data_IF_100107670436
#
_entry.id   IF_100107670436
#
_cell.length_a   1.000
_cell.length_b   1.000
_cell.length_c   1.000
_cell.angle_alpha   90.00
_cell.angle_beta   90.00
_cell.angle_gamma   90.00
#
_symmetry.space_group_name_H-M   'P 1'
#
loop_
_entity.id
_entity.type
_entity.pdbx_description
1 polymer ?
#
# COMPACT_ATOMS: atom_id res chain seq x y z
N UNK A 1 25.06 -9.45 14.30
CA UNK A 1 23.78 -8.92 14.35
C UNK A 1 23.37 -8.35 12.92
N UNK A 2 22.25 -9.11 12.59
CA UNK A 2 21.44 -8.30 11.47
C UNK A 2 21.14 -6.97 12.10
N UNK A 3 21.26 -5.73 11.19
CA UNK A 3 21.56 -4.30 10.92
C UNK A 3 19.79 -4.13 11.79
N UNK A 4 19.26 -2.81 12.21
CA UNK A 4 18.14 -2.36 11.90
C UNK A 4 17.58 -2.02 10.75
N UNK A 5 16.40 -2.43 10.79
CA UNK A 5 15.67 -1.94 9.44
C UNK A 5 14.39 -1.21 9.24
N UNK A 6 14.44 -0.46 8.53
CA UNK A 6 13.23 0.94 8.79
C UNK A 6 12.33 0.99 7.72
N UNK A 7 11.37 0.48 7.77
CA UNK A 7 9.72 0.65 7.18
C UNK A 7 9.32 1.79 7.24
N UNK A 8 8.83 2.25 6.07
CA UNK A 8 7.76 3.17 6.24
C UNK A 8 6.33 2.74 5.23
N UNK A 9 5.22 3.18 6.04
CA UNK A 9 3.80 2.19 5.51
C UNK A 9 2.77 3.82 5.46
N UNK A 10 2.66 3.63 4.24
CA UNK A 10 1.41 4.64 3.94
C UNK A 10 -0.20 4.32 4.33
N UNK A 11 -1.35 4.84 4.80
CA UNK A 11 -2.54 4.72 5.10
C UNK A 11 -2.27 4.06 6.61
N UNK A 12 -1.40 3.99 7.48
CA UNK A 12 -0.95 3.23 8.76
C UNK A 12 -1.84 2.95 9.75
N UNK A 13 -2.84 3.74 9.62
CA UNK A 13 -3.81 4.15 11.09
C UNK A 13 -4.68 2.93 11.02
N UNK A 14 -5.15 2.48 9.86
CA UNK A 14 -6.41 0.97 9.62
C UNK A 14 -5.82 0.19 8.79
N UNK A 15 -7.01 -0.61 8.63
CA UNK A 15 -7.08 -1.81 7.38
C UNK A 15 -5.67 -2.35 7.41
N UNK A 16 -5.42 -2.75 6.43
CA UNK A 16 -4.08 -3.31 5.64
C UNK A 16 -2.88 -2.06 5.75
N UNK A 17 -3.04 -0.93 6.05
CA UNK A 17 -1.98 -0.55 6.29
C UNK A 17 -1.56 -0.83 7.74
N UNK A 18 -2.03 -0.68 8.36
CA UNK A 18 -2.38 -0.92 9.79
C UNK A 18 -1.55 -2.67 10.23
N UNK A 19 -2.45 -3.58 9.60
CA UNK A 19 -2.06 -4.56 9.82
C UNK A 19 -0.66 -5.16 9.39
N UNK A 20 -0.12 -4.42 8.03
CA UNK A 20 1.24 -4.63 7.98
C UNK A 20 2.41 -4.05 8.59
N UNK A 21 2.48 -2.64 9.41
CA UNK A 21 2.75 -2.13 10.32
C UNK A 21 2.85 -3.07 11.12
N UNK A 22 1.70 -3.29 11.96
CA UNK A 22 2.06 -4.30 13.12
C UNK A 22 3.17 -5.35 12.76
N UNK A 23 2.53 -5.92 11.38
CA UNK A 23 3.58 -7.58 10.96
C UNK A 23 4.91 -7.32 10.91
N UNK A 24 4.97 -5.94 10.33
CA UNK A 24 6.81 -5.63 10.30
C UNK A 24 7.53 -5.11 11.60
N UNK A 25 6.42 -4.54 12.63
CA UNK A 25 7.11 -4.51 13.95
C UNK A 25 7.13 -5.58 14.57
N UNK A 26 6.13 -7.02 14.66
CA UNK A 26 6.48 -8.12 15.24
C UNK A 26 7.87 -8.56 14.37
N UNK A 27 8.12 -8.67 13.24
CA UNK A 27 9.20 -8.99 12.44
C UNK A 27 10.77 -8.06 12.96
N UNK A 28 10.84 -7.32 13.45
CA UNK A 28 11.59 -6.44 14.56
C UNK A 28 11.95 -5.40 13.42
N UNK A 29 11.10 -4.76 12.78
CA UNK A 29 11.34 -3.44 12.04
C UNK A 29 10.73 -2.41 12.81
N UNK A 30 11.62 -1.04 12.60
CA UNK A 30 11.36 0.04 12.89
C UNK A 30 10.81 0.90 11.69
N UNK A 31 9.39 1.41 12.40
CA UNK A 31 8.37 1.66 11.08
C UNK A 31 7.98 2.83 11.28
N UNK A 32 8.14 3.81 10.25
CA UNK A 32 6.79 5.20 10.11
C UNK A 32 5.88 5.06 9.53
N UNK A 33 5.11 5.62 9.95
CA UNK A 33 3.79 5.14 9.48
C UNK A 33 3.05 6.98 8.93
N UNK A 34 2.96 7.00 7.68
CA UNK A 34 2.01 8.03 7.41
C UNK A 34 0.23 7.91 6.89
N UNK A 35 -0.66 8.62 7.62
CA UNK A 35 -1.67 9.13 7.20
C UNK A 35 -2.42 10.61 7.86
N UNK A 36 -3.57 10.92 7.17
CA UNK A 36 -4.19 11.68 7.46
C UNK A 36 -4.86 12.34 8.94
N UNK A 37 -4.76 11.11 9.60
CA UNK A 37 -5.16 10.85 11.06
C UNK A 37 -4.24 11.13 11.77
N UNK A 38 -3.81 11.76 12.99
CA UNK A 38 -3.35 11.48 13.86
C UNK A 38 -3.43 10.53 14.65
N UNK A 39 -4.46 10.38 15.85
CA UNK A 39 -4.92 9.58 16.38
C UNK A 39 -4.85 8.60 16.06
N UNK A 40 -4.96 8.11 14.74
CA UNK A 40 -5.15 6.26 14.51
C UNK A 40 -3.49 5.81 14.37
N UNK A 41 -2.87 6.87 13.85
CA UNK A 41 -1.30 6.59 13.51
C UNK A 41 -0.67 6.46 14.76
N UNK A 42 -1.04 7.37 15.77
CA UNK A 42 -0.44 7.28 17.01
C UNK A 42 -0.68 6.05 18.09
N UNK A 43 -2.51 5.55 17.28
CA UNK A 43 -2.75 4.54 17.91
C UNK A 43 -1.46 2.86 17.56
N UNK A 44 -1.55 3.12 16.60
CA UNK A 44 -0.75 2.05 15.66
C UNK A 44 0.77 1.97 16.18
N UNK A 45 1.13 3.36 16.53
CA UNK A 45 2.44 3.80 16.91
C UNK A 45 3.08 2.59 18.24
N UNK A 46 1.77 3.17 19.41
CA UNK A 46 1.76 2.86 20.35
C UNK A 46 2.04 1.02 20.56
N UNK A 47 1.13 0.48 19.59
CA UNK A 47 1.16 -0.81 19.39
C UNK A 47 2.56 -1.75 18.94
N UNK A 48 3.20 -0.97 18.24
CA UNK A 48 4.33 -0.99 17.87
C UNK A 48 5.69 -1.27 18.65
N UNK A 49 5.60 -0.12 19.56
CA UNK A 49 6.25 0.42 20.73
C UNK A 49 6.03 -0.65 21.78
N UNK A 50 4.94 -0.97 22.24
CA UNK A 50 4.52 -2.08 23.25
C UNK A 50 5.34 -3.30 22.59
N UNK A 51 5.95 -4.00 21.28
CA UNK A 51 6.51 -4.99 20.80
C UNK A 51 8.03 -4.37 21.08
N UNK A 52 8.44 -3.61 21.35
CA UNK A 52 10.35 -3.16 21.99
C UNK A 52 10.17 -2.58 20.48
N UNK A 53 9.78 -1.82 19.81
CA UNK A 53 10.11 -1.47 18.47
C UNK A 53 9.68 -0.23 18.01
N UNK A 54 10.70 0.56 17.26
CA UNK A 54 10.44 1.97 17.30
C UNK A 54 9.61 2.41 16.46
N UNK A 55 8.87 3.38 16.45
CA UNK A 55 7.30 3.53 16.12
C UNK A 55 7.77 5.15 15.24
N UNK A 56 7.13 5.81 14.67
CA UNK A 56 7.03 7.16 13.85
C UNK A 56 6.21 7.62 13.30
N UNK A 57 5.34 8.36 13.64
CA UNK A 57 4.01 8.35 13.12
C UNK A 57 4.14 9.94 12.75
N UNK A 58 3.60 10.37 11.48
CA UNK A 58 3.99 11.44 10.31
C UNK A 58 2.58 11.59 9.94
N UNK A 59 1.55 12.69 10.30
CA UNK A 59 0.63 13.19 9.39
C UNK A 59 0.46 13.80 8.18
N UNK A 60 0.15 12.95 7.07
CA UNK A 60 0.71 13.51 5.41
C UNK A 60 -0.54 13.03 5.03
N UNK A 61 -0.72 13.94 4.26
CA UNK A 61 -2.08 13.95 3.15
C UNK A 61 -0.79 13.26 1.69
N UNK A 62 -1.08 12.22 1.53
CA UNK A 62 -0.12 11.58 0.47
C UNK A 62 -0.08 12.28 -1.23
N UNK A 63 -1.34 13.23 -1.08
CA UNK A 63 -2.11 13.89 -2.39
C UNK A 63 -1.07 15.18 -2.41
N UNK A 64 -0.72 15.16 -1.31
CA UNK A 64 0.34 17.20 -1.14
C UNK A 64 1.89 16.72 -1.39
N UNK A 65 2.24 16.92 -2.35
CA UNK A 65 3.80 17.23 -2.24
C UNK A 65 4.78 17.98 -1.46
N UNK A 66 3.98 18.99 -0.53
CA UNK A 66 4.71 19.67 0.28
C UNK A 66 4.93 18.74 1.93
N UNK A 67 3.78 18.18 1.51
CA UNK A 67 3.66 17.10 3.00
C UNK A 67 4.41 16.10 2.94
N UNK A 68 4.55 15.20 1.69
CA UNK A 68 4.97 14.30 1.24
C UNK A 68 6.67 14.93 1.15
N UNK A 69 7.22 15.75 0.90
CA UNK A 69 8.53 16.05 1.58
C UNK A 69 8.61 16.04 2.57
N UNK A 70 7.84 17.27 3.45
CA UNK A 70 8.27 17.29 4.51
C UNK A 70 7.98 15.50 5.67
N UNK A 71 7.37 15.06 5.32
CA UNK A 71 7.10 13.58 5.89
C UNK A 71 8.76 12.98 5.41
N UNK A 72 9.43 12.78 4.21
CA UNK A 72 10.56 12.12 3.90
C UNK A 72 11.66 12.71 4.68
N UNK A 73 11.44 13.89 4.71
CA UNK A 73 12.62 14.83 5.91
C UNK A 73 12.51 14.74 6.63
N UNK A 74 11.04 14.46 7.57
CA UNK A 74 11.54 13.99 8.81
C UNK A 74 11.82 12.41 9.06
N UNK A 75 11.46 11.81 8.41
CA UNK A 75 11.64 10.10 8.44
C UNK A 75 13.53 10.04 8.07
N UNK A 76 14.15 10.57 7.40
CA UNK A 76 15.14 10.91 7.14
C UNK A 76 16.11 11.87 8.04
N UNK A 77 15.78 12.49 8.88
CA UNK A 77 16.04 13.06 9.96
C UNK A 77 15.96 11.93 11.63
N UNK A 78 14.84 11.23 11.53
CA UNK A 78 15.17 10.23 12.62
C UNK A 78 15.77 8.90 12.23
N UNK A 79 15.36 8.40 11.22
CA UNK A 79 15.66 6.84 10.93
C UNK A 79 17.46 6.68 10.32
N UNK A 80 17.18 8.06 9.14
CA UNK A 80 18.84 8.08 8.69
C UNK A 80 18.69 7.65 7.04
N UNK A 81 17.70 6.06 6.99
CA UNK A 81 17.50 5.25 5.95
C UNK A 81 16.15 4.75 5.68
N UNK A 82 16.12 4.24 4.81
CA UNK A 82 14.35 3.23 4.37
C UNK A 82 14.90 1.81 3.29
N UNK A 83 14.82 1.03 4.31
CA UNK A 83 14.63 -0.43 3.51
C UNK A 83 13.69 -0.32 3.09
N UNK A 84 12.31 -0.18 3.12
CA UNK A 84 11.37 -0.65 2.93
C UNK A 84 10.37 0.71 2.68
N UNK A 85 9.46 0.77 1.51
CA UNK A 85 8.65 1.85 1.24
C UNK A 85 7.19 0.29 0.76
N UNK A 86 6.35 0.10 2.15
CA UNK A 86 4.71 -0.40 1.76
C UNK A 86 3.58 1.05 1.16
N UNK A 87 3.47 0.98 0.02
CA UNK A 87 2.83 2.50 -0.51
C UNK A 87 1.12 1.59 -0.99
N UNK A 88 0.54 1.68 0.53
CA UNK A 88 -0.79 1.20 0.72
C UNK A 88 -1.62 2.59 1.03
N UNK A 89 -1.29 3.46 1.14
CA UNK A 89 -2.70 4.76 1.08
C UNK A 89 -3.52 4.53 -0.08
N UNK A 90 -4.86 4.12 -0.13
CA UNK A 90 -5.42 4.26 -1.41
C UNK A 90 -6.91 4.66 -0.75
N UNK A 91 -8.36 5.30 -1.63
CA UNK A 91 -9.34 5.48 -1.65
C UNK A 91 -9.95 4.72 -2.20
N UNK A 92 -11.52 4.28 -1.84
CA UNK A 92 -12.51 3.86 -2.97
C UNK A 92 -13.28 4.98 -3.75
N UNK A 93 -13.86 4.52 -4.70
CA UNK A 93 -14.78 5.06 -6.00
C UNK A 93 -16.12 4.73 -5.43
N UNK A 94 -16.75 6.39 -5.75
CA UNK A 94 -17.91 6.09 -5.24
C UNK A 94 -18.70 4.53 -6.27
N UNK A 95 -20.04 4.36 -5.90
CA UNK A 95 -20.45 3.46 -6.36
C UNK A 95 -21.62 4.25 -7.18
N UNK A 96 -21.54 4.87 -8.07
CA UNK A 96 -22.21 5.58 -9.29
C UNK A 96 -22.21 5.36 -10.69
N UNK A 97 -22.99 5.52 -11.70
CA UNK A 97 -22.72 5.47 -13.10
C UNK A 97 -21.87 6.12 -13.55
N UNK A 98 -20.79 5.67 -14.60
CA UNK A 98 -19.81 5.88 -15.37
C UNK A 98 -20.21 7.58 -15.96
N UNK A 99 -21.27 8.01 -16.50
CA UNK A 99 -21.39 9.31 -16.56
C UNK A 99 -22.39 10.28 -15.97
N UNK A 100 -22.21 9.64 -14.60
CA UNK A 100 -22.73 10.68 -13.00
C UNK A 100 -21.17 10.77 -12.20
N UNK A 101 -20.07 10.77 -12.53
CA UNK A 101 -19.15 10.91 -12.05
C UNK A 101 -18.07 11.92 -12.23
N UNK A 102 -18.51 12.90 -11.42
CA UNK A 102 -18.16 13.99 -11.10
C UNK A 102 -16.31 13.97 -11.40
N UNK A 103 -15.65 15.21 -12.04
CA UNK A 103 -14.19 15.21 -12.04
C UNK A 103 -13.70 15.16 -10.54
N UNK A 104 -14.01 15.81 -9.85
CA UNK A 104 -13.52 16.06 -8.23
C UNK A 104 -13.85 14.55 -7.45
N UNK A 105 -14.78 14.16 -7.80
CA UNK A 105 -14.65 12.49 -7.46
C UNK A 105 -13.38 11.38 -8.26
N UNK A 106 -13.64 11.52 -9.63
CA UNK A 106 -12.78 11.12 -10.07
C UNK A 106 -10.97 11.64 -9.76
N UNK A 107 -10.99 12.61 -9.23
CA UNK A 107 -9.27 13.70 -8.81
C UNK A 107 -9.39 12.77 -7.38
N UNK A 108 -10.12 12.99 -6.60
CA UNK A 108 -9.90 12.40 -5.11
C UNK A 108 -9.52 11.01 -5.35
N UNK A 109 -9.76 10.25 -6.01
CA UNK A 109 -9.24 8.74 -6.33
C UNK A 109 -7.94 9.25 -7.00
N UNK A 110 -7.48 9.40 -7.63
CA UNK A 110 -6.26 9.52 -8.74
C UNK A 110 -5.25 10.56 -7.91
N UNK A 111 -5.77 11.57 -7.09
CA UNK A 111 -4.45 12.21 -6.39
C UNK A 111 -4.53 10.59 -4.88
N UNK A 112 -4.75 10.56 -4.55
CA UNK A 112 -4.58 9.09 -3.73
C UNK A 112 -3.63 7.96 -4.03
N UNK A 113 -4.79 7.75 -4.98
CA UNK A 113 -4.08 6.08 -4.97
C UNK A 113 -3.13 6.35 -6.51
N UNK A 114 -3.07 7.19 -7.00
CA UNK A 114 -1.91 7.19 -8.03
C UNK A 114 -1.04 8.48 -8.02
N UNK A 115 -0.96 9.67 -7.83
CA UNK A 115 -0.31 10.71 -7.85
C UNK A 115 0.62 10.83 -6.31
N UNK A 116 -0.34 10.48 -4.79
CA UNK A 116 0.16 9.84 -3.88
C UNK A 116 1.44 8.89 -3.60
N UNK A 117 0.85 7.49 -4.41
CA UNK A 117 1.83 6.72 -4.23
C UNK A 117 3.29 7.12 -5.57
N UNK A 118 3.02 8.10 -6.50
CA UNK A 118 3.95 8.22 -7.24
C UNK A 118 5.06 9.12 -6.16
N UNK A 119 4.55 10.38 -5.69
CA UNK A 119 5.05 10.81 -4.44
C UNK A 119 5.91 10.30 -3.77
N UNK A 120 5.65 9.13 -2.71
CA UNK A 120 5.58 8.32 -1.64
C UNK A 120 7.31 7.63 -2.24
N UNK A 121 6.81 7.01 -3.34
CA UNK A 121 8.05 6.27 -4.56
C UNK A 121 8.93 7.11 -4.63
N UNK A 122 8.61 8.36 -5.28
CA UNK A 122 9.86 9.50 -5.52
C UNK A 122 10.68 9.59 -4.32
N UNK A 123 9.90 10.08 -3.56
CA UNK A 123 10.82 9.97 -1.88
C UNK A 123 11.93 8.98 -1.47
N UNK A 124 10.98 7.98 -1.56
CA UNK A 124 11.51 6.62 -1.38
C UNK A 124 13.09 6.32 -2.23
N UNK A 125 13.29 6.65 -3.57
CA UNK A 125 14.08 6.18 -4.27
C UNK A 125 14.89 7.17 -4.01
N UNK A 126 14.96 8.35 -3.93
CA UNK A 126 15.99 9.49 -3.51
C UNK A 126 16.56 8.98 -2.61
N UNK A 127 15.79 8.41 -1.64
CA UNK A 127 16.61 8.67 -0.24
C UNK A 127 17.42 7.07 -0.42
N UNK A 128 16.84 5.70 -0.84
CA UNK A 128 17.59 4.43 -1.32
C UNK A 128 18.66 4.70 -2.18
N UNK A 129 18.54 6.24 -3.18
CA UNK A 129 20.03 6.26 -3.92
C UNK A 129 21.37 6.80 -3.14
N UNK A 130 20.62 7.49 -2.27
CA UNK A 130 21.71 8.18 -1.62
C UNK A 130 22.44 7.60 0.06
N UNK A 131 21.64 7.14 0.17
CA UNK A 131 21.73 6.31 1.73
C UNK A 131 23.10 5.20 1.44
N UNK A 132 23.64 4.69 3.12
CA UNK A 132 24.54 4.09 2.50
C UNK A 132 24.32 2.79 4.23
N UNK A 133 24.55 1.37 3.57
CA UNK A 133 24.30 0.96 2.19
C UNK A 133 23.33 1.12 1.47
N UNK A 134 23.34 1.48 -0.11
CA UNK A 134 22.27 2.19 -0.99
C UNK A 134 21.14 0.67 -0.99
N UNK A 135 20.09 1.00 -1.74
CA UNK A 135 19.27 0.22 -2.06
C UNK A 135 18.15 -0.08 -0.96
N UNK A 136 16.92 -0.69 -1.38
CA UNK A 136 15.96 -0.88 -0.36
C UNK A 136 14.57 -1.50 -1.64
N UNK A 137 13.36 -1.65 -0.57
CA UNK A 137 12.40 -2.30 -1.55
C UNK A 137 11.04 -1.55 -1.49
N UNK A 138 10.59 -1.11 -2.42
CA UNK A 138 9.12 -0.72 -2.83
C UNK A 138 7.84 -1.61 -3.15
N UNK A 139 6.80 -1.82 -2.43
CA UNK A 139 5.65 -2.59 -2.47
C UNK A 139 4.94 -1.81 -2.42
N UNK A 140 4.34 -1.62 -4.07
CA UNK A 140 2.68 -1.27 -4.02
C UNK A 140 1.66 -1.74 -3.53
N UNK A 141 0.49 -1.37 -3.60
CA UNK A 141 -0.63 -1.70 -3.13
C UNK A 141 -1.58 -1.70 -4.19
N UNK A 142 -1.31 -3.27 -4.26
CA UNK A 142 -2.37 -2.96 -6.50
C UNK A 142 -3.77 -3.41 -5.64
N UNK A 143 -3.95 -4.27 -6.47
CA UNK A 143 -5.63 -5.20 -6.28
C UNK A 143 -5.78 -6.24 -7.39
N UNK A 144 -6.75 -7.12 -7.62
CA UNK A 144 -7.50 -7.43 -8.58
C UNK A 144 -8.10 -7.02 -9.25
N UNK A 145 -8.66 -5.67 -8.60
CA UNK A 145 -9.18 -4.22 -10.04
C UNK A 145 -7.76 -4.12 -10.93
N UNK A 146 -6.24 -4.72 -10.81
CA UNK A 146 -5.51 -4.40 -11.66
C UNK A 146 -5.58 -5.21 -12.77
N UNK A 147 -6.76 -6.27 -12.89
CA UNK A 147 -6.69 -7.06 -13.87
C UNK A 147 -8.06 -6.95 -14.53
N UNK A 148 -8.94 -7.17 -13.64
CA UNK A 148 -10.60 -6.79 -13.75
C UNK A 148 -11.71 -6.54 -13.10
N UNK A 149 -11.99 -5.71 -14.14
CA UNK A 149 -12.64 -3.96 -13.02
C UNK A 149 -14.09 -4.82 -12.41
N UNK A 150 -14.33 -4.25 -11.38
CA UNK A 150 -16.01 -4.27 -10.69
C UNK A 150 -17.06 -3.31 -11.12
N UNK A 151 -18.50 -3.65 -11.43
CA UNK A 151 -19.06 -2.51 -11.77
C UNK A 151 -19.15 -1.09 -11.08
N UNK A 152 -19.13 0.04 -11.66
CA UNK A 152 -19.42 1.03 -10.89
C UNK A 152 -17.77 1.53 -10.27
N UNK A 153 -17.08 1.26 -10.95
CA UNK A 153 -15.57 1.07 -9.68
C UNK A 153 -14.40 2.07 -10.67
N UNK A 154 -14.88 2.59 -12.04
CA UNK A 154 -13.77 3.50 -13.04
C UNK A 154 -12.72 4.13 -12.63
N UNK A 155 -12.96 4.92 -11.69
CA UNK A 155 -11.41 5.48 -11.18
C UNK A 155 -10.69 4.65 -9.96
N UNK A 156 -10.82 3.53 -9.64
CA UNK A 156 -10.13 2.91 -8.99
C UNK A 156 -9.79 1.78 -9.77
N UNK A 157 -10.38 1.27 -10.64
CA UNK A 157 -9.59 0.33 -11.19
C UNK A 157 -9.15 1.08 -12.25
N UNK A 158 -8.86 2.10 -12.47
CA UNK A 158 -7.98 2.75 -13.52
C UNK A 158 -6.81 3.19 -12.78
N UNK A 159 -6.92 3.82 -11.60
CA UNK A 159 -5.38 3.85 -10.50
C UNK A 159 -4.79 2.49 -10.59
N UNK A 160 -5.29 1.21 -10.26
CA UNK A 160 -5.09 0.34 -9.73
C UNK A 160 -4.61 -0.61 -10.85
N UNK A 161 -4.79 -0.38 -12.53
CA UNK A 161 -4.05 -0.68 -13.50
C UNK A 161 -2.60 -0.06 -13.87
N UNK A 162 -2.93 1.28 -13.53
CA UNK A 162 -1.64 2.69 -13.28
C UNK A 162 -0.57 2.00 -12.84
N UNK A 163 -1.06 1.60 -11.19
CA UNK A 163 0.09 1.16 -10.67
C UNK A 163 0.70 -0.06 -10.80
N UNK A 164 0.39 -0.69 -11.84
CA UNK A 164 0.73 -1.78 -12.17
C UNK A 164 2.38 -1.35 -13.48
N UNK A 165 1.52 -0.26 -14.19
CA UNK A 165 3.05 0.19 -14.81
C UNK A 165 3.81 0.93 -14.69
N UNK A 166 3.55 1.77 -12.96
CA UNK A 166 4.30 2.62 -12.23
C UNK A 166 5.43 1.71 -11.65
N UNK A 167 5.06 0.40 -11.21
CA UNK A 167 6.05 -0.90 -10.81
C UNK A 167 6.72 -0.98 -11.59
N UNK A 168 6.17 -1.38 -12.46
CA UNK A 168 7.14 -2.23 -13.79
C UNK A 168 8.33 -0.77 -13.86
N UNK A 169 7.85 0.40 -14.14
CA UNK A 169 9.09 1.69 -14.37
C UNK A 169 9.88 1.43 -12.95
N UNK A 170 9.63 1.61 -12.06
CA UNK A 170 10.39 1.85 -11.04
C UNK A 170 11.56 0.75 -10.59
N UNK A 171 10.96 -0.47 -11.01
CA UNK A 171 11.73 -1.72 -10.80
C UNK A 171 12.39 -1.55 -11.93
N UNK A 172 12.28 -1.23 -12.72
CA UNK A 172 13.38 -0.75 -14.50
C UNK A 172 14.31 0.30 -13.57
N UNK A 173 13.69 1.22 -13.57
CA UNK A 173 14.77 2.31 -12.86
C UNK A 173 15.41 2.46 -11.86
N UNK A 174 15.15 1.15 -11.24
CA UNK A 174 15.38 0.98 -9.86
C UNK A 174 16.87 0.15 -9.72
N UNK A 175 17.38 -0.80 -10.75
CA UNK A 175 18.02 -2.06 -10.88
C UNK A 175 19.29 -1.50 -10.84
N UNK A 176 19.95 -0.31 -11.64
CA UNK A 176 21.18 0.48 -10.90
C UNK A 176 21.35 0.70 -9.90
N UNK A 177 20.79 0.78 -8.71
CA UNK A 177 20.68 0.98 -7.14
C UNK A 177 20.70 0.47 -6.47
N UNK A 178 20.43 -0.97 -6.50
CA UNK A 178 19.83 -1.88 -5.86
C UNK A 178 18.37 -1.75 -4.95
N UNK A 179 17.34 -1.15 -6.00
CA UNK A 179 16.42 -1.08 -5.41
C UNK A 179 15.36 -1.96 -6.39
N UNK A 180 14.65 -3.00 -5.25
CA UNK A 180 13.42 -4.05 -5.71
C UNK A 180 12.28 -3.20 -5.53
N UNK A 181 11.57 -2.99 -6.78
CA UNK A 181 10.30 -2.90 -6.85
C UNK A 181 8.97 -4.07 -7.32
N UNK A 182 7.75 -4.18 -6.01
CA UNK A 182 7.08 -5.21 -6.52
C UNK A 182 5.42 -4.72 -5.71
N UNK A 183 4.48 -5.34 -6.39
CA UNK A 183 2.80 -5.16 -6.36
C UNK A 183 2.72 -6.11 -5.86
N UNK A 184 2.12 -6.22 -4.50
CA UNK A 184 0.86 -7.11 -4.30
C UNK A 184 -1.00 -6.40 -4.35
N UNK A 185 -1.09 -7.79 -5.34
CA UNK A 185 -2.69 -7.35 -5.78
C UNK A 185 -3.53 -8.34 -5.01
N UNK A 186 -4.38 -7.09 -3.61
CA UNK A 186 -4.99 -8.11 -2.92
C UNK A 186 -6.72 -8.08 -3.09
N UNK A 187 -7.10 -9.19 -3.23
CA UNK A 187 -8.58 -9.51 -3.09
C UNK A 187 -9.54 -8.47 -1.93
N UNK A 188 -10.16 -9.52 -1.51
CA UNK A 188 -11.52 -8.98 -0.50
C UNK A 188 -10.30 -8.98 0.68
N UNK A 189 -9.70 -7.95 1.37
CA UNK A 189 -9.63 -7.68 2.74
C UNK A 189 -10.44 -7.23 3.36
N UNK A 190 -10.66 -8.24 4.74
CA UNK A 190 -11.84 -7.29 6.05
C UNK A 190 -11.07 -6.64 6.49
N UNK A 191 -11.30 -5.09 5.98
CA UNK A 191 -11.12 -3.75 6.60
C UNK A 191 -12.55 -3.19 6.22
N UNK A 192 -12.84 -2.04 6.97
CA UNK A 192 -13.78 -0.96 6.91
C UNK A 192 -14.55 -0.85 5.30
N UNK A 193 -13.51 -0.56 4.48
CA UNK A 193 -13.35 -0.39 3.08
C UNK A 193 -13.80 -1.93 2.28
N UNK A 194 -13.17 -3.26 2.87
CA UNK A 194 -13.88 -4.71 3.11
C UNK A 194 -15.11 -5.11 3.04
N UNK A 195 -15.76 -4.29 3.86
CA UNK A 195 -16.79 -5.05 5.02
C UNK A 195 -17.94 -4.91 4.12
N UNK A 196 -18.17 -4.18 2.89
CA UNK A 196 -19.39 -4.00 2.43
C UNK A 196 -19.43 -5.45 1.18
N UNK A 197 -18.34 -6.24 1.08
CA UNK A 197 -18.29 -7.49 0.44
C UNK A 197 -19.01 -8.87 1.06
N UNK A 198 -18.77 -8.64 2.53
CA UNK A 198 -19.82 -9.16 3.25
C UNK A 198 -21.49 -9.03 3.18
N UNK A 199 -21.68 -7.92 3.13
CA UNK A 199 -23.18 -7.36 2.73
C UNK A 199 -23.78 -7.66 1.53
N UNK A 200 -23.02 -8.11 0.33
CA UNK A 200 -23.09 -8.07 -0.89
C UNK A 200 -22.73 -7.01 -1.74
N UNK A 201 -22.22 -7.17 -2.95
CA UNK A 201 -21.88 -6.25 -4.03
C UNK A 201 -22.30 -6.94 -5.35
N UNK A 202 -22.18 -5.51 -6.23
CA UNK A 202 -23.22 -6.19 -7.68
C UNK A 202 -21.27 -6.63 -8.27
N UNK A 203 -22.47 -7.46 -9.33
CA UNK A 203 -21.28 -8.62 -9.75
C UNK A 203 -21.63 -7.95 -11.76
N UNK A 204 -20.83 -8.82 -12.16
CA UNK A 204 -20.90 -8.42 -13.63
C UNK A 204 -22.14 -8.93 -14.51
N UNK A 205 -23.28 -9.59 -14.48
CA UNK A 205 -24.39 -9.67 -14.40
C UNK A 205 -25.42 -9.35 -13.71
N UNK A 206 -25.09 -8.10 -12.86
CA UNK A 206 -26.70 -7.29 -11.86
C UNK A 206 -26.70 -8.00 -11.25
N UNK A 207 -26.49 -9.25 -10.66
CA UNK A 207 -27.11 -10.28 -9.23
C UNK A 207 -26.03 -9.07 -7.83
N UNK A 208 -26.80 -8.56 -7.25
CA UNK A 208 -25.69 -8.88 -5.47
C UNK A 208 -25.47 -9.95 -4.77
N UNK A 209 -24.12 -9.95 -4.74
CA UNK A 209 -23.65 -11.24 -4.14
C UNK A 209 -22.73 -10.83 -3.05
N UNK A 210 -22.73 -11.61 -1.87
CA UNK A 210 -22.14 -11.88 -0.87
C UNK A 210 -20.49 -12.38 -1.16
N UNK A 211 -19.49 -11.87 -1.20
CA UNK A 211 -18.08 -12.04 -1.82
C UNK A 211 -17.09 -12.55 -0.32
N UNK A 212 -16.50 -13.76 -0.42
CA UNK A 212 -15.65 -14.00 0.59
C UNK A 212 -14.21 -12.68 0.66
N UNK A 213 -14.01 -13.12 2.39
CA UNK A 213 -12.70 -12.42 2.74
C UNK A 213 -11.64 -12.46 3.17
N UNK A 214 -10.38 -12.39 3.11
CA UNK A 214 -9.41 -12.87 4.13
C UNK A 214 -9.34 -11.48 5.37
N UNK A 215 -8.37 -12.37 6.21
CA UNK A 215 -8.28 -11.45 7.15
C UNK A 215 -6.84 -10.84 6.75
N UNK A 216 -6.90 -8.78 7.24
CA UNK A 216 -5.47 -8.73 7.17
C UNK A 216 -4.43 -9.01 7.77
N UNK A 217 -4.43 -10.10 8.44
CA UNK A 217 -3.14 -10.45 9.26
C UNK A 217 -2.64 -11.48 8.10
N UNK A 218 -3.14 -11.89 7.73
CA UNK A 218 -2.26 -12.46 6.41
C UNK A 218 -1.90 -11.53 5.28
N UNK A 219 -2.47 -10.50 4.94
CA UNK A 219 -1.78 -9.84 4.41
C UNK A 219 -1.07 -8.95 4.54
N UNK A 220 -0.41 -8.68 6.18
CA UNK A 220 0.65 -8.17 6.91
C UNK A 220 2.30 -9.04 6.56
N UNK A 221 1.56 -10.61 6.87
CA UNK A 221 2.36 -11.95 6.79
C UNK A 221 3.07 -11.46 5.64
N UNK A 222 2.32 -11.70 4.26
CA UNK A 222 2.50 -11.46 2.94
C UNK A 222 3.98 -10.35 2.69
N UNK A 223 3.37 -9.27 3.15
CA UNK A 223 4.25 -8.01 3.21
C UNK A 223 5.54 -8.33 3.46
N UNK A 224 5.61 -9.23 5.09
CA UNK A 224 6.73 -9.37 6.01
C UNK A 224 7.51 -10.60 4.95
N UNK A 225 6.60 -11.53 4.35
CA UNK A 225 7.38 -12.25 3.00
C UNK A 225 8.11 -11.72 1.90
N UNK A 226 7.43 -10.62 1.49
CA UNK A 226 8.02 -10.02 0.41
C UNK A 226 9.38 -9.24 0.66
N UNK A 227 9.17 -8.22 2.10
CA UNK A 227 9.90 -7.55 2.87
C UNK A 227 11.00 -8.28 3.25
N UNK A 228 11.35 -9.68 3.41
CA UNK A 228 12.52 -9.91 4.32
C UNK A 228 13.48 -10.74 2.88
N UNK A 229 12.94 -10.92 1.70
CA UNK A 229 13.99 -11.35 1.04
C UNK A 229 15.17 -10.57 0.45
N UNK A 230 16.21 -11.10 0.11
CA UNK A 230 17.41 -10.15 -0.62
C UNK A 230 17.14 -9.10 -1.34
N UNK A 231 17.50 -8.12 -1.96
CA UNK A 231 17.51 -7.02 -3.04
C UNK A 231 17.96 -7.64 -3.81
N UNK A 232 18.81 -8.93 -4.18
CA UNK A 232 19.08 -9.57 -5.43
C UNK A 232 18.21 -10.30 -5.68
N UNK A 233 17.34 -10.56 -4.85
CA UNK A 233 15.65 -11.16 -5.42
C UNK A 233 14.46 -10.22 -5.30
N UNK A 234 13.28 -9.95 -6.13
CA UNK A 234 12.12 -9.52 -6.10
C UNK A 234 11.09 -10.47 -6.43
N UNK A 235 9.99 -10.54 -5.70
CA UNK A 235 8.70 -10.81 -6.14
C UNK A 235 7.96 -9.77 -6.69
N UNK A 236 7.77 -9.37 -8.21
CA UNK A 236 7.93 -8.63 -9.21
C UNK A 236 6.08 -8.18 -9.23
N UNK A 237 5.39 -9.55 -9.21
CA UNK A 237 3.58 -9.32 -8.24
C UNK A 237 3.39 -10.87 -7.75
N UNK A 238 2.49 -10.41 -6.75
CA UNK A 238 1.94 -11.36 -5.72
C UNK A 238 0.23 -11.12 -6.28
N UNK A 239 -0.60 -12.27 -6.13
CA UNK A 239 -1.90 -11.97 -5.77
C UNK A 239 -2.40 -13.00 -4.66
N UNK A 240 -2.78 -12.20 -3.67
CA UNK A 240 -3.58 -12.55 -2.55
C UNK A 240 -4.96 -12.43 -2.32
N UNK A 241 -5.51 -13.67 -2.63
CA UNK A 241 -7.53 -13.12 -2.33
C UNK A 241 -7.99 -14.75 -1.48
N UNK A 242 -9.15 -14.81 -1.46
CA UNK A 242 -9.59 -15.50 -0.77
C UNK A 242 -10.08 -16.77 -1.63
N UNK A 243 -9.72 -18.10 -1.55
CA UNK A 243 -9.98 -19.15 -2.06
C UNK A 243 -10.98 -19.18 -3.02
N UNK A 244 -11.97 -19.05 -2.07
CA UNK A 244 -13.36 -18.86 -2.92
C UNK A 244 -14.04 -17.76 -3.25
N UNK A 245 -13.17 -16.56 -3.62
CA UNK A 245 -13.80 -15.79 -4.25
C UNK A 245 -13.67 -15.61 -5.82
N UNK A 246 -15.03 -14.81 -5.98
CA UNK A 246 -14.99 -15.17 -7.97
C UNK A 246 -14.63 -14.13 -8.43
N UNK A 247 -12.83 -14.38 -8.83
CA UNK A 247 -11.82 -13.80 -9.84
C UNK A 247 -11.82 -14.66 -11.61
N UNK A 248 -11.06 -15.88 -11.11
CA UNK A 248 -10.95 -16.65 -11.82
C UNK A 248 -12.13 -17.67 -12.34
N UNK A 249 -12.62 -17.53 -13.46
CA UNK A 249 -13.92 -18.11 -14.52
C UNK A 249 -14.89 -17.15 -13.92
N UNK A 250 -14.77 -15.71 -13.84
CA UNK A 250 -15.54 -14.75 -13.53
C UNK A 250 -15.48 -14.51 -15.25
N UNK A 251 -16.68 -15.04 -15.78
CA UNK A 251 -17.00 -14.68 -17.62
C UNK A 251 -18.23 -14.39 -17.82
#
# INVERSE_FOLDING_TARGET
MAGDKFALVTGAGRGIGRAAALALGKAGWRVALIGRSAEPLAATAREIEALGQRALALTCDVGDPVAVNAAFAALEREFGRLDLLFNNAGAGAPAIPFEELTFAQWKAVVDVNLTGAFLCAQGAVALMKRQNPRGGRIINNGSISAHAPRPLSAPYTATKHAITGLTKSIALDGRAFDIACGQIDIGNALTDMGFKMTQGVPQADGRIAVEPTIDVAEVGEAIVHMASLPLSSNILSMTLMATKMPFVGRG
#
